data_IF_171387454462
#
_entry.id   IF_171387454462
#
_cell.length_a   1.000
_cell.length_b   1.000
_cell.length_c   1.000
_cell.angle_alpha   90.00
_cell.angle_beta   90.00
_cell.angle_gamma   90.00
#
_symmetry.space_group_name_H-M   'P 1'
#
loop_
_entity.id
_entity.type
_entity.pdbx_description
1 polymer ?
#
# COMPACT_ATOMS: atom_id res chain seq x y z
N UNK A 1 -22.15 -15.10 -2.67
CA UNK A 1 -21.42 -15.41 -1.49
C UNK A 1 -19.83 -14.44 -1.93
N UNK A 2 -19.42 -13.02 -2.37
CA UNK A 2 -17.92 -12.93 -2.48
C UNK A 2 -17.65 -12.62 -0.74
N UNK A 3 -16.32 -13.23 -1.22
CA UNK A 3 -15.45 -13.15 0.21
C UNK A 3 -14.85 -11.91 0.17
N UNK A 4 -14.55 -10.92 1.03
CA UNK A 4 -14.17 -9.93 1.11
C UNK A 4 -12.66 -10.02 1.53
N UNK A 5 -11.97 -9.66 0.50
CA UNK A 5 -10.50 -9.45 0.84
C UNK A 5 -10.15 -8.89 2.28
N UNK A 6 -9.82 -9.27 3.21
CA UNK A 6 -9.79 -8.80 4.47
C UNK A 6 -7.75 -8.59 4.41
N UNK A 7 -7.71 -7.07 4.24
CA UNK A 7 -6.19 -6.42 3.87
C UNK A 7 -6.22 -6.25 5.32
N UNK A 8 -5.98 -7.02 6.24
CA UNK A 8 -5.10 -6.96 7.53
C UNK A 8 -3.77 -7.36 7.47
N UNK A 9 -2.53 -6.55 6.70
CA UNK A 9 -1.16 -6.39 7.37
C UNK A 9 -1.53 -6.34 8.56
N UNK A 10 -0.54 -7.51 9.33
CA UNK A 10 -0.36 -7.87 10.80
C UNK A 10 0.20 -6.56 11.46
N UNK A 11 -0.40 -5.67 11.99
CA UNK A 11 0.09 -4.15 12.63
C UNK A 11 1.08 -4.69 13.87
N UNK A 12 1.63 -5.65 13.97
CA UNK A 12 2.84 -6.11 14.61
C UNK A 12 3.95 -6.61 13.78
N UNK A 13 5.00 -5.48 14.31
CA UNK A 13 6.27 -5.52 13.43
C UNK A 13 7.06 -6.88 13.26
N UNK A 14 6.81 -7.79 14.04
CA UNK A 14 6.77 -9.54 13.75
C UNK A 14 5.90 -10.62 13.67
N UNK A 15 4.74 -10.11 12.43
CA UNK A 15 4.05 -11.13 11.85
C UNK A 15 4.34 -11.88 10.60
N UNK A 16 3.98 -12.68 10.39
CA UNK A 16 4.17 -13.25 9.33
C UNK A 16 3.91 -13.07 8.21
N UNK A 17 4.45 -13.41 7.08
CA UNK A 17 3.84 -12.78 5.70
C UNK A 17 2.46 -13.20 5.53
N UNK A 18 1.85 -12.43 5.31
CA UNK A 18 0.16 -12.36 4.53
C UNK A 18 0.40 -13.21 3.01
N UNK A 19 0.20 -14.89 2.60
CA UNK A 19 0.50 -15.79 2.27
C UNK A 19 -0.60 -15.68 1.35
N UNK A 20 -1.80 -15.01 1.61
CA UNK A 20 -2.88 -15.04 0.16
C UNK A 20 -3.04 -13.42 -0.26
N UNK A 21 -1.52 -12.63 -0.09
CA UNK A 21 -1.34 -11.48 -0.62
C UNK A 21 -0.65 -11.90 -1.78
N UNK A 22 -0.94 -10.85 -3.41
CA UNK A 22 -0.55 -11.66 -4.50
C UNK A 22 0.95 -11.11 -4.27
N UNK A 23 1.05 -10.33 -3.60
CA UNK A 23 2.51 -9.36 -3.96
C UNK A 23 3.59 -10.04 -2.92
N UNK A 24 3.05 -10.98 -1.81
CA UNK A 24 3.95 -11.90 -1.04
C UNK A 24 3.95 -13.13 -2.07
N UNK A 25 2.92 -13.39 -2.60
CA UNK A 25 3.13 -14.75 -3.33
C UNK A 25 4.35 -14.62 -4.70
N UNK A 26 3.89 -13.90 -5.48
CA UNK A 26 4.94 -13.31 -6.67
C UNK A 26 5.83 -13.10 -5.95
N UNK A 27 6.60 -12.20 -4.71
CA UNK A 27 7.75 -11.85 -4.37
C UNK A 27 8.35 -14.02 -3.92
N UNK A 28 7.82 -14.55 -3.33
CA UNK A 28 8.25 -15.74 -2.93
C UNK A 28 8.61 -16.57 -4.06
N UNK A 29 7.65 -16.84 -5.14
CA UNK A 29 7.84 -17.12 -6.67
C UNK A 29 8.74 -16.78 -7.19
N UNK A 30 9.53 -15.57 -7.03
CA UNK A 30 10.66 -14.91 -7.92
C UNK A 30 11.70 -15.05 -7.16
N UNK A 31 11.93 -14.71 -5.68
CA UNK A 31 12.89 -15.48 -4.98
C UNK A 31 13.47 -16.86 -5.05
N UNK A 32 12.49 -17.45 -4.80
CA UNK A 32 12.81 -18.59 -5.49
C UNK A 32 13.34 -19.67 -6.45
N UNK A 33 12.59 -18.89 -7.55
CA UNK A 33 13.09 -19.11 -9.00
C UNK A 33 14.39 -18.50 -9.29
N UNK A 34 14.88 -17.29 -8.61
CA UNK A 34 16.53 -17.05 -8.42
C UNK A 34 17.30 -17.68 -8.04
N UNK A 35 16.56 -18.54 -6.88
CA UNK A 35 17.70 -19.10 -5.76
C UNK A 35 17.69 -20.53 -6.83
N UNK A 36 17.29 -21.18 -7.04
CA UNK A 36 17.08 -22.82 -8.05
C UNK A 36 17.85 -22.24 -9.15
N UNK A 37 17.94 -20.98 -9.83
CA UNK A 37 18.63 -20.45 -10.91
C UNK A 37 20.25 -20.73 -10.56
N UNK A 38 20.34 -20.11 -9.59
CA UNK A 38 21.75 -19.63 -8.84
C UNK A 38 22.36 -21.49 -8.67
N UNK A 39 21.43 -21.90 -7.71
CA UNK A 39 21.93 -23.63 -7.60
C UNK A 39 22.13 -24.18 -9.13
N UNK A 40 21.42 -24.18 -10.09
CA UNK A 40 21.58 -24.39 -11.46
C UNK A 40 23.27 -24.27 -12.22
N UNK A 41 23.64 -22.75 -11.66
CA UNK A 41 24.74 -22.31 -11.82
C UNK A 41 25.35 -23.00 -11.46
N UNK A 42 25.49 -23.12 -10.16
CA UNK A 42 26.79 -23.89 -8.95
C UNK A 42 27.02 -25.15 -9.23
N UNK A 43 25.91 -25.65 -9.63
CA UNK A 43 26.04 -26.87 -9.87
C UNK A 43 26.41 -27.84 -11.70
N UNK A 44 26.70 -26.77 -12.40
CA UNK A 44 26.81 -26.86 -13.90
C UNK A 44 28.51 -26.50 -13.82
N UNK A 45 28.44 -27.60 -15.02
CA UNK A 45 30.20 -28.10 -15.50
C UNK A 45 30.69 -27.05 -16.19
N UNK A 46 29.35 -26.59 -17.26
CA UNK A 46 29.49 -25.88 -18.62
C UNK A 46 28.28 -24.76 -18.56
N UNK A 47 28.29 -24.14 -19.83
CA UNK A 47 27.31 -23.30 -19.99
C UNK A 47 26.12 -23.85 -20.30
N UNK A 48 26.32 -24.68 -21.38
CA UNK A 48 25.36 -25.54 -21.96
C UNK A 48 24.45 -26.78 -21.13
N UNK A 49 25.03 -26.90 -19.67
CA UNK A 49 24.66 -27.56 -18.70
C UNK A 49 23.47 -26.73 -17.71
N UNK A 50 23.56 -25.42 -17.94
CA UNK A 50 22.66 -24.32 -17.05
C UNK A 50 21.05 -24.72 -17.47
N UNK A 51 20.34 -24.91 -18.39
CA UNK A 51 18.93 -24.78 -19.03
C UNK A 51 18.83 -26.89 -18.09
N UNK A 52 19.37 -27.47 -18.17
CA UNK A 52 19.12 -28.91 -18.06
C UNK A 52 19.25 -29.20 -16.39
N UNK A 53 20.19 -28.41 -15.79
CA UNK A 53 19.76 -28.53 -14.29
C UNK A 53 19.01 -27.86 -13.91
N UNK A 54 18.62 -26.55 -14.32
CA UNK A 54 17.67 -25.81 -14.35
C UNK A 54 16.26 -26.66 -14.47
N UNK A 55 15.79 -26.98 -15.24
CA UNK A 55 14.61 -28.22 -15.66
C UNK A 55 14.96 -28.79 -14.54
N UNK A 56 15.72 -30.07 -14.09
CA UNK A 56 15.51 -30.98 -12.88
C UNK A 56 14.99 -30.42 -11.39
N UNK A 57 15.89 -28.77 -11.31
CA UNK A 57 15.48 -28.14 -10.00
C UNK A 57 14.07 -27.59 -9.89
N UNK A 58 13.42 -27.44 -11.27
CA UNK A 58 12.35 -26.51 -11.34
C UNK A 58 11.29 -28.08 -11.36
N UNK A 59 11.29 -29.11 -11.48
CA UNK A 59 10.78 -30.15 -11.82
C UNK A 59 10.52 -30.69 -10.56
N UNK A 60 11.06 -30.45 -9.24
CA UNK A 60 10.96 -30.66 -8.12
C UNK A 60 10.27 -29.58 -7.29
N UNK A 61 11.12 -28.22 -7.44
CA UNK A 61 10.43 -27.08 -6.62
C UNK A 61 9.23 -26.61 -6.72
N UNK A 62 8.75 -26.76 -8.17
CA UNK A 62 7.28 -25.81 -8.44
C UNK A 62 6.31 -26.79 -7.85
N UNK A 63 6.36 -28.04 -8.33
CA UNK A 63 4.76 -28.49 -7.09
C UNK A 63 5.22 -28.93 -5.86
N UNK A 64 6.52 -28.43 -5.01
CA UNK A 64 5.93 -28.11 -3.54
C UNK A 64 6.28 -26.77 -3.62
N UNK A 65 6.33 -25.46 -4.11
CA UNK A 65 5.75 -23.95 -4.40
C UNK A 65 4.40 -23.96 -3.90
N UNK A 66 3.94 -24.32 -5.66
CA UNK A 66 2.27 -24.34 -5.26
C UNK A 66 1.74 -25.25 -4.29
N UNK A 67 2.22 -26.35 -3.65
CA UNK A 67 1.38 -26.87 -2.76
C UNK A 67 1.79 -26.26 -1.16
N UNK A 68 2.71 -25.21 -1.14
CA UNK A 68 3.15 -24.95 0.34
C UNK A 68 2.29 -23.59 0.03
N UNK A 69 2.41 -22.45 -0.83
CA UNK A 69 1.56 -21.16 -1.05
C UNK A 69 0.27 -21.58 -0.82
N UNK A 70 -0.56 -22.66 -1.35
CA UNK A 70 -1.66 -23.22 -1.37
C UNK A 70 -2.20 -23.62 0.08
N UNK A 71 -1.82 -24.52 1.06
CA UNK A 71 -1.49 -24.81 2.50
C UNK A 71 -1.27 -23.62 3.24
N UNK A 72 -0.30 -22.61 2.86
CA UNK A 72 -0.10 -21.45 3.91
C UNK A 72 -1.10 -20.27 3.87
N UNK A 73 -1.79 -20.36 2.14
CA UNK A 73 -2.85 -18.81 2.05
C UNK A 73 -3.83 -20.14 2.57
N UNK A 74 -4.40 -21.14 2.79
CA UNK A 74 -5.50 -21.75 3.82
C UNK A 74 -5.49 -21.81 4.84
N UNK A 75 -4.19 -21.90 5.71
CA UNK A 75 -3.97 -22.07 7.26
C UNK A 75 -3.35 -20.67 7.64
N UNK A 76 -3.50 -19.83 6.91
CA UNK A 76 -3.39 -18.17 7.11
C UNK A 76 -4.21 -18.00 8.39
N UNK A 77 -5.56 -17.75 8.49
CA UNK A 77 -6.43 -17.81 9.93
C UNK A 77 -5.42 -17.98 10.68
N UNK A 78 -5.29 -19.73 10.70
CA UNK A 78 -4.73 -19.99 11.79
C UNK A 78 -3.24 -19.80 12.55
N UNK A 79 -2.27 -19.05 11.43
CA UNK A 79 -0.83 -19.10 11.36
C UNK A 79 -0.85 -17.53 12.03
N UNK A 80 -2.04 -16.48 11.70
CA UNK A 80 -1.77 -15.31 12.68
C UNK A 80 -2.07 -15.44 13.75
N UNK A 81 -2.37 -16.87 14.71
CA UNK A 81 -2.47 -16.97 16.29
C UNK A 81 -1.41 -16.95 16.95
N UNK A 82 -0.50 -17.30 16.03
CA UNK A 82 1.29 -17.61 16.21
C UNK A 82 1.80 -16.29 16.75
N UNK A 83 2.67 -16.50 17.88
CA UNK A 83 3.88 -15.78 17.42
C UNK A 83 5.28 -16.04 16.60
N UNK A 84 5.68 -14.50 15.70
CA UNK A 84 6.68 -14.95 14.97
C UNK A 84 7.69 -16.01 14.90
N UNK A 85 8.35 -16.38 16.30
CA UNK A 85 9.54 -17.45 16.20
C UNK A 85 8.05 -18.95 15.63
N UNK A 86 6.85 -18.95 16.42
CA UNK A 86 5.80 -19.87 16.36
C UNK A 86 5.51 -20.47 15.03
N UNK A 87 5.22 -19.51 14.63
CA UNK A 87 4.51 -19.43 12.68
C UNK A 87 5.92 -19.74 12.00
N UNK A 88 7.03 -19.00 12.41
CA UNK A 88 8.28 -19.20 11.66
C UNK A 88 8.69 -20.93 11.33
N UNK A 89 8.96 -21.21 12.25
CA UNK A 89 9.01 -22.76 12.52
C UNK A 89 7.63 -23.90 12.00
N UNK A 90 6.46 -23.19 12.04
CA UNK A 90 5.57 -23.86 11.37
C UNK A 90 5.51 -23.97 10.20
N UNK A 91 5.65 -22.78 9.38
CA UNK A 91 6.15 -22.73 8.11
C UNK A 91 7.15 -23.58 7.14
N UNK A 92 8.00 -23.46 8.23
CA UNK A 92 9.61 -24.23 8.10
C UNK A 92 9.21 -25.88 7.73
N UNK A 93 8.60 -25.99 8.94
CA UNK A 93 8.06 -27.72 9.04
C UNK A 93 7.36 -27.78 8.05
N UNK A 94 6.24 -27.12 7.88
CA UNK A 94 5.32 -27.74 6.18
C UNK A 94 6.26 -27.92 4.81
N UNK A 95 6.45 -26.71 5.18
CA UNK A 95 7.89 -26.75 3.38
C UNK A 95 8.28 -28.17 3.67
N UNK A 96 9.54 -28.27 4.64
CA UNK A 96 9.87 -29.56 4.88
C UNK A 96 9.84 -30.35 4.96
N UNK A 97 7.93 -31.06 5.05
CA UNK A 97 7.71 -32.17 5.40
C UNK A 97 6.97 -32.08 3.75
N UNK A 98 6.70 -31.44 3.08
CA UNK A 98 6.22 -31.36 1.33
C UNK A 98 7.13 -31.42 0.85
N UNK A 99 8.24 -31.54 1.00
CA UNK A 99 10.31 -31.62 0.32
C UNK A 99 10.20 -33.04 1.09
N UNK A 100 10.47 -33.47 1.94
CA UNK A 100 10.31 -34.68 2.06
C UNK A 100 9.81 -35.72 1.19
N UNK A 101 8.01 -35.38 1.12
CA UNK A 101 6.95 -35.99 0.75
C UNK A 101 6.99 -36.37 -0.86
N UNK A 102 7.46 -35.35 -1.21
CA UNK A 102 7.76 -35.00 -2.77
C UNK A 102 9.22 -36.07 -3.43
N UNK A 103 9.70 -36.00 -2.52
CA UNK A 103 11.09 -36.74 -2.70
C UNK A 103 10.91 -38.25 -2.90
N UNK A 104 10.19 -38.33 -1.66
CA UNK A 104 9.68 -39.75 -1.36
C UNK A 104 9.00 -40.39 -2.55
N UNK A 105 7.65 -39.57 -2.97
CA UNK A 105 6.95 -40.12 -4.28
C UNK A 105 7.68 -40.04 -5.61
N UNK A 106 8.79 -38.83 -5.67
CA UNK A 106 9.73 -39.05 -6.96
C UNK A 106 10.68 -39.88 -6.94
N UNK A 107 11.22 -40.36 -5.74
CA UNK A 107 12.18 -41.88 -5.88
C UNK A 107 11.59 -43.06 -6.04
N UNK A 108 10.27 -43.18 -5.73
CA UNK A 108 9.76 -44.17 -5.88
C UNK A 108 9.31 -44.31 -7.47
N UNK A 109 8.63 -43.54 -8.00
CA UNK A 109 8.15 -43.37 -9.41
C UNK A 109 9.29 -43.06 -10.60
N UNK A 110 10.35 -42.42 -10.35
CA UNK A 110 11.26 -42.44 -11.72
C UNK A 110 12.89 -43.08 -11.49
N UNK A 111 12.92 -43.96 -9.95
CA UNK A 111 14.08 -44.99 -9.99
C UNK A 111 13.78 -45.95 -9.02
N UNK A 112 12.79 -46.71 -9.58
CA UNK A 112 12.31 -47.54 -8.75
C UNK A 112 13.52 -48.49 -8.42
N UNK A 113 14.66 -48.69 -9.18
CA UNK A 113 15.53 -49.38 -8.49
C UNK A 113 16.70 -48.37 -7.60
N UNK A 114 16.68 -48.92 -6.41
CA UNK A 114 17.25 -48.14 -5.30
C UNK A 114 18.70 -48.19 -5.81
N UNK A 115 18.73 -46.73 -5.81
CA UNK A 115 20.15 -46.23 -5.92
C UNK A 115 20.72 -45.79 -4.44
N UNK A 116 21.89 -46.21 -4.21
CA UNK A 116 22.46 -46.52 -3.30
C UNK A 116 22.50 -45.32 -2.35
N UNK A 117 22.04 -44.00 -2.56
CA UNK A 117 21.67 -42.71 -1.74
C UNK A 117 20.39 -41.83 -1.79
N UNK A 118 19.65 -42.81 -1.92
CA UNK A 118 17.98 -42.06 -1.53
C UNK A 118 18.29 -41.16 -0.28
N UNK A 119 19.02 -42.04 0.91
CA UNK A 119 19.04 -41.31 2.45
C UNK A 119 19.65 -39.32 2.30
N UNK A 120 20.75 -40.07 1.63
CA UNK A 120 21.13 -38.83 1.28
C UNK A 120 21.00 -37.19 0.20
N UNK A 121 20.03 -37.60 -0.59
CA UNK A 121 19.40 -36.82 -1.39
C UNK A 121 18.28 -36.24 -0.84
N UNK A 122 17.61 -37.15 0.03
CA UNK A 122 16.49 -36.82 0.74
C UNK A 122 17.09 -35.49 2.21
N UNK A 123 18.16 -35.98 2.50
CA UNK A 123 18.89 -34.64 3.38
C UNK A 123 19.34 -33.79 2.87
N UNK A 124 20.10 -33.94 1.69
CA UNK A 124 20.18 -32.58 0.79
C UNK A 124 19.40 -31.89 0.74
N UNK A 125 18.23 -32.32 -0.07
CA UNK A 125 16.98 -31.56 -0.31
C UNK A 125 16.07 -30.78 0.58
N UNK A 126 16.26 -31.69 2.41
CA UNK A 126 15.68 -31.21 2.85
C UNK A 126 16.49 -30.02 3.58
N UNK A 127 17.79 -29.85 3.61
CA UNK A 127 18.65 -29.16 3.86
C UNK A 127 18.47 -27.83 2.67
N UNK A 128 18.62 -28.25 1.67
CA UNK A 128 18.24 -26.90 0.49
C UNK A 128 16.91 -26.19 1.03
N UNK A 129 15.88 -26.93 1.85
CA UNK A 129 14.39 -26.68 1.71
C UNK A 129 14.46 -25.77 2.97
N UNK A 130 15.25 -25.90 3.87
CA UNK A 130 15.27 -25.55 5.48
C UNK A 130 16.19 -23.97 5.00
N UNK A 131 17.28 -23.54 3.85
CA UNK A 131 18.00 -23.35 4.16
C UNK A 131 17.07 -22.02 3.33
N UNK A 132 16.49 -22.41 1.87
CA UNK A 132 15.74 -20.94 1.02
C UNK A 132 14.18 -20.73 1.75
N UNK A 133 13.67 -21.59 3.03
CA UNK A 133 12.48 -21.41 3.95
C UNK A 133 12.97 -20.26 4.96
N UNK A 134 14.61 -20.41 5.20
CA UNK A 134 14.93 -19.79 6.36
C UNK A 134 15.77 -17.73 5.55
N UNK A 135 15.88 -17.61 4.27
CA UNK A 135 16.25 -17.28 3.98
C UNK A 135 14.60 -16.07 3.14
N UNK A 136 13.58 -16.28 2.79
CA UNK A 136 12.47 -16.17 2.39
C UNK A 136 11.82 -15.28 3.59
N UNK A 137 11.86 -16.13 4.85
CA UNK A 137 11.14 -15.82 6.02
C UNK A 137 12.00 -14.14 6.51
N UNK A 138 13.71 -14.20 6.97
CA UNK A 138 13.91 -13.51 6.85
C UNK A 138 13.89 -12.14 5.71
N UNK A 139 13.65 -12.23 4.52
CA UNK A 139 13.52 -11.05 3.90
C UNK A 139 12.56 -10.86 4.65
N UNK A 140 11.28 -11.45 4.57
CA UNK A 140 10.19 -10.63 4.63
C UNK A 140 9.86 -10.30 6.10
N UNK A 141 10.80 -10.63 7.24
CA UNK A 141 10.75 -10.37 8.22
C UNK A 141 11.71 -8.74 8.05
N UNK A 142 12.96 -8.31 7.75
CA UNK A 142 13.66 -7.37 7.30
C UNK A 142 12.60 -6.21 6.52
N UNK A 143 12.06 -6.61 5.06
CA UNK A 143 10.87 -6.29 4.41
C UNK A 143 9.85 -5.35 5.76
N UNK A 144 8.88 -6.23 6.45
CA UNK A 144 8.17 -5.86 7.18
C UNK A 144 8.81 -4.49 8.28
N UNK A 145 10.03 -4.91 9.04
CA UNK A 145 10.76 -4.28 9.60
C UNK A 145 11.41 -2.47 9.09
N UNK A 146 11.55 -2.55 8.08
CA UNK A 146 11.94 -1.74 7.38
C UNK A 146 10.34 -0.52 6.84
N UNK A 147 9.79 -1.00 6.49
CA UNK A 147 8.18 -1.19 6.48
C UNK A 147 7.34 -0.06 7.50
N UNK A 148 7.43 -0.88 8.27
CA UNK A 148 7.16 -0.64 9.90
C UNK A 148 7.71 0.96 10.33
N UNK A 149 8.90 1.52 9.77
CA UNK A 149 9.87 2.09 10.40
C UNK A 149 9.53 3.40 9.52
N UNK A 150 9.74 2.90 8.16
CA UNK A 150 9.04 3.89 6.87
C UNK A 150 8.11 4.32 7.12
N UNK A 151 6.46 3.50 8.21
CA UNK A 151 5.47 3.85 7.84
C UNK A 151 5.02 5.03 9.38
N UNK A 152 6.19 4.70 10.30
CA UNK A 152 6.26 5.55 11.47
C UNK A 152 7.38 6.69 10.96
N UNK A 153 8.26 6.84 10.55
CA UNK A 153 8.94 8.18 9.91
C UNK A 153 7.96 8.72 9.14
N UNK A 154 7.06 8.45 8.40
CA UNK A 154 6.35 9.30 7.56
C UNK A 154 4.86 9.49 7.97
N UNK A 155 4.64 8.49 8.94
CA UNK A 155 3.47 9.22 10.50
C UNK A 155 4.24 10.38 11.35
N UNK A 156 5.30 10.06 11.43
CA UNK A 156 6.05 11.25 12.24
C UNK A 156 5.95 12.52 11.40
N UNK A 157 6.54 12.57 10.14
CA UNK A 157 6.69 13.68 8.96
C UNK A 157 5.19 14.07 8.50
N UNK A 158 4.34 13.57 8.75
CA UNK A 158 2.76 13.71 8.43
C UNK A 158 2.17 14.74 9.90
N UNK A 159 3.33 13.98 11.06
CA UNK A 159 3.02 15.02 11.74
C UNK A 159 3.36 16.37 12.31
N UNK A 160 4.52 16.08 11.39
CA UNK A 160 5.07 17.31 11.53
C UNK A 160 5.07 18.62 10.13
N UNK A 161 4.27 17.91 9.54
CA UNK A 161 3.49 18.19 8.26
C UNK A 161 2.26 19.03 8.40
N UNK A 162 1.50 18.52 9.15
CA UNK A 162 -0.03 18.49 9.24
C UNK A 162 -0.56 19.86 9.41
N UNK A 163 0.28 20.80 9.60
CA UNK A 163 -0.13 22.36 9.82
C UNK A 163 0.93 22.57 8.88
N UNK A 164 0.80 23.14 8.09
CA UNK A 164 1.09 24.20 7.13
C UNK A 164 0.81 25.65 7.53
N UNK A 165 2.30 26.13 8.70
CA UNK A 165 1.99 27.66 9.35
C UNK A 165 1.38 28.68 8.86
N UNK A 166 1.73 28.51 7.28
CA UNK A 166 0.92 29.33 6.36
C UNK A 166 -0.60 29.41 6.20
N UNK A 167 -1.05 27.82 6.14
CA UNK A 167 -2.56 28.23 6.02
C UNK A 167 -3.22 28.11 7.05
N UNK A 168 -2.73 27.84 8.48
CA UNK A 168 -3.19 28.41 9.70
C UNK A 168 -3.10 30.42 9.88
N UNK A 169 -1.93 30.89 9.62
CA UNK A 169 -2.08 32.17 9.75
C UNK A 169 -2.89 32.62 8.83
N UNK A 170 -2.99 32.40 7.61
CA UNK A 170 -3.74 33.03 6.76
C UNK A 170 -5.53 32.45 6.86
N UNK A 171 -5.97 31.47 7.32
CA UNK A 171 -7.36 31.21 7.96
C UNK A 171 -8.13 31.92 9.15
N UNK A 172 -6.72 32.25 10.05
CA UNK A 172 -7.03 33.15 11.09
C UNK A 172 -6.95 34.66 10.52
N UNK A 173 -6.55 34.87 9.65
CA UNK A 173 -6.58 36.23 9.00
C UNK A 173 -8.27 36.50 8.47
N UNK A 174 -8.41 35.48 7.10
CA UNK A 174 -9.46 35.61 6.66
C UNK A 174 -10.79 35.54 7.82
N UNK A 175 -11.13 34.72 9.16
CA UNK A 175 -11.94 34.82 9.79
C UNK A 175 -11.81 36.38 10.76
N UNK A 176 -10.47 36.91 10.81
CA UNK A 176 -10.41 38.40 11.50
C UNK A 176 -11.42 38.91 10.83
N UNK A 177 -11.17 38.69 9.21
CA UNK A 177 -11.41 39.91 8.14
C UNK A 177 -12.94 39.72 8.51
N UNK A 178 -13.62 39.00 8.83
CA UNK A 178 -15.08 38.75 8.14
C UNK A 178 -15.86 38.59 10.32
N UNK A 179 -15.30 38.45 11.15
CA UNK A 179 -15.94 38.43 12.66
C UNK A 179 -16.64 39.46 13.20
N UNK A 180 -16.59 40.70 12.04
CA UNK A 180 -17.71 41.93 12.75
C UNK A 180 -18.55 42.10 12.08
N UNK A 181 -18.25 41.71 10.54
CA UNK A 181 -19.29 41.70 9.51
C UNK A 181 -20.36 40.53 8.95
N UNK A 182 -19.33 39.52 9.31
CA UNK A 182 -20.43 37.81 9.21
C UNK A 182 -20.22 37.06 10.52
N UNK A 183 -20.36 37.45 11.73
CA UNK A 183 -20.06 36.61 12.91
C UNK A 183 -19.94 35.11 13.14
N UNK A 184 -21.38 34.79 12.33
CA UNK A 184 -22.14 33.43 12.33
C UNK A 184 -20.81 32.48 11.49
N UNK A 185 -20.38 33.40 10.23
CA UNK A 185 -19.16 32.43 9.37
C UNK A 185 -18.57 32.50 9.66
N UNK A 186 -18.27 33.47 10.69
CA UNK A 186 -16.51 33.40 11.38
C UNK A 186 -16.34 32.33 12.54
N UNK A 187 -17.57 31.90 13.19
CA UNK A 187 -17.92 31.04 14.17
C UNK A 187 -17.91 29.53 13.71
N UNK A 188 -18.59 29.42 12.36
CA UNK A 188 -18.58 28.02 11.49
C UNK A 188 -16.92 27.59 11.17
N UNK A 189 -16.25 29.16 10.66
CA UNK A 189 -15.14 28.90 10.09
C UNK A 189 -14.03 28.60 10.99
N UNK A 190 -14.25 28.70 12.57
CA UNK A 190 -13.55 28.39 13.79
C UNK A 190 -13.83 27.18 14.26
N UNK A 191 -14.93 26.87 13.68
CA UNK A 191 -15.50 25.53 14.14
C UNK A 191 -15.05 24.48 13.37
N UNK A 192 -14.70 24.42 12.09
CA UNK A 192 -14.27 23.60 11.16
C UNK A 192 -12.93 23.74 11.18
N UNK A 193 -12.12 24.79 11.61
CA UNK A 193 -10.75 24.83 12.00
C UNK A 193 -10.22 24.03 12.88
N UNK A 194 -11.10 24.20 14.04
CA UNK A 194 -10.51 23.20 15.35
C UNK A 194 -11.55 22.26 14.71
N UNK A 195 -12.11 21.52 14.29
CA UNK A 195 -12.36 19.79 13.43
C UNK A 195 -11.47 19.53 12.71
N UNK A 196 -10.53 20.20 11.79
CA UNK A 196 -9.42 20.08 10.82
C UNK A 196 -8.10 19.62 11.85
N UNK A 197 -8.25 20.55 13.11
CA UNK A 197 -6.77 20.24 13.88
C UNK A 197 -7.38 19.07 14.66
N UNK A 198 -8.05 18.84 15.06
CA UNK A 198 -8.16 17.92 16.11
C UNK A 198 -8.42 16.53 15.02
N UNK A 199 -8.82 16.10 14.38
CA UNK A 199 -8.20 15.24 13.17
C UNK A 199 -6.88 14.87 12.89
N UNK A 200 -6.25 15.98 12.62
CA UNK A 200 -4.82 16.25 12.47
C UNK A 200 -4.47 15.94 13.41
N UNK A 201 -4.48 15.51 14.44
CA UNK A 201 -3.75 15.35 15.78
C UNK A 201 -4.54 13.86 16.41
N UNK A 202 -5.37 13.26 15.98
CA UNK A 202 -6.00 11.97 16.12
C UNK A 202 -4.75 10.98 15.85
N UNK A 203 -4.44 10.20 16.57
CA UNK A 203 -3.45 8.75 15.81
C UNK A 203 -4.34 7.50 15.86
N UNK A 204 -4.77 7.80 14.55
CA UNK A 204 -6.07 6.74 14.26
C UNK A 204 -5.64 6.15 13.35
N UNK A 205 -6.20 4.61 12.95
CA UNK A 205 -6.12 3.51 12.04
C UNK A 205 -6.09 3.60 11.27
N UNK A 206 -5.10 2.45 10.20
CA UNK A 206 -4.84 2.46 9.37
C UNK A 206 -5.62 2.69 8.41
N UNK A 207 -6.62 2.85 8.56
CA UNK A 207 -7.93 2.77 7.06
C UNK A 207 -9.55 3.79 8.25
N UNK A 208 -9.60 5.33 7.25
CA UNK A 208 -10.62 5.79 8.08
C UNK A 208 -11.91 6.02 6.98
N UNK A 209 -13.32 5.99 7.65
CA UNK A 209 -14.49 6.24 6.85
C UNK A 209 -14.02 7.05 5.68
N UNK A 210 -14.42 6.50 4.25
CA UNK A 210 -14.42 7.75 3.42
C UNK A 210 -15.36 8.81 3.22
N UNK A 211 -16.38 8.88 3.57
CA UNK A 211 -17.44 9.90 4.16
C UNK A 211 -16.43 11.28 5.46
N UNK A 212 -15.64 10.76 5.75
CA UNK A 212 -15.05 11.53 6.76
C UNK A 212 -14.49 12.29 6.57
N UNK A 213 -13.26 11.84 5.23
CA UNK A 213 -12.42 12.60 4.56
C UNK A 213 -12.54 13.36 4.00
N UNK A 214 -14.17 13.00 3.11
CA UNK A 214 -14.49 14.02 1.99
C UNK A 214 -15.21 15.25 2.88
N UNK A 215 -15.81 15.05 4.16
CA UNK A 215 -16.52 15.91 5.25
C UNK A 215 -14.78 17.07 5.52
N UNK A 216 -13.39 16.45 5.70
CA UNK A 216 -12.66 17.67 5.92
C UNK A 216 -12.27 17.92 5.32
N UNK A 217 -11.98 17.52 3.76
CA UNK A 217 -11.90 17.95 2.76
C UNK A 217 -12.72 19.50 2.29
N UNK A 218 -13.84 19.09 2.18
CA UNK A 218 -15.04 20.22 2.31
C UNK A 218 -15.10 21.32 3.61
N UNK A 219 -14.56 21.09 4.46
CA UNK A 219 -14.57 22.07 5.56
C UNK A 219 -13.28 22.82 5.43
N UNK A 220 -11.37 22.31 5.05
CA UNK A 220 -10.81 22.44 4.27
C UNK A 220 -11.10 23.34 2.94
N UNK A 221 -11.39 22.95 2.11
CA UNK A 221 -12.40 24.10 0.44
C UNK A 221 -13.15 25.37 1.37
N UNK A 222 -13.65 25.20 2.62
CA UNK A 222 -14.54 26.30 2.81
C UNK A 222 -13.94 27.51 3.16
N UNK A 223 -13.25 26.61 4.39
CA UNK A 223 -11.95 27.86 4.84
C UNK A 223 -10.73 28.59 3.87
N UNK A 224 -10.13 27.62 2.64
CA UNK A 224 -9.92 28.33 1.66
C UNK A 224 -11.03 29.38 0.54
N UNK A 225 -12.06 28.86 0.68
CA UNK A 225 -12.63 29.57 -0.23
C UNK A 225 -13.20 31.28 0.52
N UNK A 226 -12.94 31.22 1.70
CA UNK A 226 -13.14 32.82 2.73
C UNK A 226 -11.83 33.76 2.31
N UNK A 227 -10.45 33.20 1.67
CA UNK A 227 -9.49 33.80 1.56
C UNK A 227 -9.53 34.02 0.02
N UNK A 228 -9.50 33.14 -0.81
CA UNK A 228 -9.75 33.19 -2.13
C UNK A 228 -10.69 34.08 -2.63
N UNK A 229 -12.14 33.38 -1.99
CA UNK A 229 -13.42 34.20 -2.78
C UNK A 229 -13.52 33.38 -3.80
N UNK A 230 -14.07 33.63 -4.81
CA UNK A 230 -14.88 33.09 -5.83
C UNK A 230 -14.01 32.74 -6.75
N UNK A 231 -13.02 33.04 -6.70
CA UNK A 231 -11.29 32.47 -7.83
C UNK A 231 -11.12 30.91 -6.96
N UNK A 232 -11.75 30.43 -6.37
CA UNK A 232 -12.14 28.71 -5.70
C UNK A 232 -13.45 27.91 -6.13
N UNK A 233 -13.01 27.50 -7.00
CA UNK A 233 -14.73 26.52 -7.30
C UNK A 233 -14.34 25.43 -7.04
N UNK A 234 -15.17 24.45 -6.86
CA UNK A 234 -14.75 23.34 -6.57
C UNK A 234 -15.84 22.05 -7.36
N UNK A 235 -15.92 21.31 -8.14
CA UNK A 235 -16.91 20.13 -8.83
C UNK A 235 -16.70 18.75 -8.45
N UNK A 236 -17.44 18.05 -6.92
CA UNK A 236 -17.83 17.03 -6.50
C UNK A 236 -18.65 16.13 -7.26
N UNK A 237 -18.10 15.27 -7.74
CA UNK A 237 -18.20 13.96 -8.08
C UNK A 237 -18.16 12.42 -7.49
N UNK A 238 -19.29 12.55 -6.62
CA UNK A 238 -19.11 11.59 -5.61
C UNK A 238 -20.47 10.44 -6.58
N UNK A 239 -19.91 8.98 -6.91
CA UNK A 239 -21.05 8.27 -7.77
C UNK A 239 -20.73 6.61 -7.21
N UNK A 240 -21.61 6.08 -6.93
CA UNK A 240 -21.35 4.80 -6.67
C UNK A 240 -20.79 4.35 -5.67
N UNK A 241 -20.85 5.24 -4.27
CA UNK A 241 -19.97 4.94 -3.19
C UNK A 241 -20.30 4.56 -2.24
N UNK A 242 -20.08 2.93 -1.43
CA UNK A 242 -20.97 2.56 -0.69
C UNK A 242 -20.05 3.15 0.81
N UNK A 243 -21.37 3.20 1.61
CA UNK A 243 -21.55 3.90 2.83
C UNK A 243 -20.21 3.98 4.03
N UNK A 244 -20.08 2.55 3.72
CA UNK A 244 -18.87 1.33 4.45
C UNK A 244 -17.72 1.85 3.97
N UNK A 245 -17.31 2.69 2.94
CA UNK A 245 -16.08 2.47 2.00
C UNK A 245 -15.03 3.05 2.78
N UNK A 246 -13.85 2.36 3.00
CA UNK A 246 -12.61 2.90 4.00
C UNK A 246 -12.05 3.94 3.03
N UNK A 247 -10.84 4.45 3.67
CA UNK A 247 -9.55 4.92 2.91
C UNK A 247 -8.39 5.41 3.90
N UNK A 248 -7.43 5.37 3.01
CA UNK A 248 -5.65 5.71 3.98
C UNK A 248 -6.45 7.23 4.24
N UNK A 249 -5.70 7.73 5.97
CA UNK A 249 -6.69 9.17 6.82
C UNK A 249 -5.55 10.07 5.94
N UNK A 250 -5.80 10.93 5.58
CA UNK A 250 -5.01 12.31 4.84
C UNK A 250 -4.58 11.76 3.69
N UNK A 251 -5.23 10.87 2.47
CA UNK A 251 -5.05 10.64 0.99
C UNK A 251 -5.45 11.95 0.11
N UNK A 252 -6.68 12.27 0.19
CA UNK A 252 -7.69 13.63 -0.42
C UNK A 252 -7.34 14.91 -0.15
N UNK A 253 -6.80 15.19 1.31
CA UNK A 253 -6.66 16.63 1.66
C UNK A 253 -4.98 16.97 1.04
N UNK A 254 -4.17 16.31 1.07
CA UNK A 254 -2.66 17.02 0.45
C UNK A 254 -2.90 16.73 -1.01
N UNK A 255 -4.07 16.30 -2.00
CA UNK A 255 -4.30 16.60 -3.11
C UNK A 255 -4.92 17.82 -3.51
N UNK A 256 -5.84 18.13 -2.64
CA UNK A 256 -6.71 19.66 -2.59
C UNK A 256 -5.89 20.68 -2.27
N UNK A 257 -4.55 20.27 -1.22
CA UNK A 257 -4.20 21.47 -1.03
C UNK A 257 -3.15 21.59 -2.28
N UNK A 258 -2.67 20.74 -2.93
CA UNK A 258 -2.08 20.87 -4.32
C UNK A 258 -2.94 21.78 -5.33
N UNK A 259 -3.90 21.15 -5.51
CA UNK A 259 -4.42 22.17 -5.93
C UNK A 259 -5.18 23.43 -6.10
N UNK A 260 -5.44 23.66 -4.55
CA UNK A 260 -5.60 25.09 -4.27
C UNK A 260 -3.95 26.00 -4.82
N UNK A 261 -2.95 25.58 -3.56
CA UNK A 261 -1.68 26.11 -3.81
C UNK A 261 -1.16 26.56 -5.08
N UNK A 262 -0.77 25.25 -5.63
CA UNK A 262 -0.55 25.43 -7.42
C UNK A 262 -1.40 25.47 -8.58
N UNK A 263 -2.41 25.03 -7.97
CA UNK A 263 -3.72 25.24 -9.13
C UNK A 263 -4.47 26.75 -8.95
N UNK A 264 -4.85 27.08 -8.07
CA UNK A 264 -5.86 28.12 -7.85
C UNK A 264 -5.27 29.42 -7.73
N UNK A 265 -4.41 29.07 -6.74
CA UNK A 265 -3.83 30.44 -6.17
C UNK A 265 -2.61 31.41 -6.99
N UNK A 266 -1.73 30.68 -8.21
CA UNK A 266 -1.22 31.79 -8.61
C UNK A 266 -1.93 31.82 -10.00
N UNK A 267 -3.54 32.04 -10.20
CA UNK A 267 -4.05 32.38 -11.23
C UNK A 267 -4.52 33.52 -11.06
N UNK A 268 -4.79 34.61 -11.42
CA UNK A 268 -5.91 35.77 -11.01
C UNK A 268 -7.17 35.78 -11.17
N UNK A 269 -7.14 34.40 -12.31
CA UNK A 269 -8.80 34.28 -12.78
C UNK A 269 -9.45 33.07 -12.11
N UNK A 270 -8.79 32.85 -11.04
CA UNK A 270 -9.00 31.56 -10.46
C UNK A 270 -9.40 30.37 -11.19
N UNK A 271 -9.97 29.41 -10.77
CA UNK A 271 -10.31 28.20 -11.25
C UNK A 271 -11.13 27.31 -10.68
N UNK A 272 -11.67 25.97 -11.62
CA UNK A 272 -12.39 24.89 -10.88
C UNK A 272 -11.36 23.65 -10.17
N UNK A 273 -11.54 22.94 -9.17
CA UNK A 273 -11.18 21.99 -8.91
C UNK A 273 -12.11 20.67 -8.81
N UNK A 274 -11.82 19.94 -10.15
CA UNK A 274 -12.90 19.04 -9.91
C UNK A 274 -12.42 17.67 -9.13
N UNK A 275 -12.92 17.11 -8.71
CA UNK A 275 -12.90 16.22 -7.49
C UNK A 275 -13.93 14.72 -7.96
N UNK A 276 -13.66 14.00 -8.58
CA UNK A 276 -14.28 12.45 -8.95
C UNK A 276 -13.68 11.41 -8.15
N UNK A 277 -15.21 10.97 -7.24
CA UNK A 277 -14.74 9.69 -6.64
C UNK A 277 -15.71 8.67 -6.87
N UNK A 278 -15.22 7.12 -7.17
CA UNK A 278 -16.60 6.43 -8.13
C UNK A 278 -15.76 4.86 -7.44
N UNK A 279 -16.46 4.09 -7.05
CA UNK A 279 -16.12 2.99 -6.64
C UNK A 279 -16.94 1.96 -7.89
N UNK A 280 -15.98 1.08 -8.45
CA UNK A 280 -16.07 0.43 -9.65
C UNK A 280 -16.11 -0.91 -9.39
N UNK A 281 -16.95 -2.14 -9.11
CA UNK A 281 -16.73 -3.23 -8.75
C UNK A 281 -16.06 -3.19 -6.94
N UNK A 282 -14.89 -3.83 -7.40
CA UNK A 282 -13.89 -3.95 -6.04
C UNK A 282 -12.87 -2.88 -6.04
N UNK A 283 -13.36 -1.42 -6.47
CA UNK A 283 -12.01 -0.72 -7.08
C UNK A 283 -12.39 0.64 -6.82
N UNK A 284 -11.68 1.17 -5.71
CA UNK A 284 -12.24 2.96 -5.52
C UNK A 284 -11.41 3.12 -6.29
N UNK A 285 -11.70 4.47 -7.44
CA UNK A 285 -11.13 5.48 -8.50
C UNK A 285 -11.68 6.85 -7.64
N UNK A 286 -10.40 7.33 -7.37
CA UNK A 286 -10.09 8.88 -6.87
C UNK A 286 -9.36 9.56 -8.44
N UNK A 287 -10.00 11.12 -8.53
CA UNK A 287 -9.37 11.67 -9.35
C UNK A 287 -9.73 12.73 -9.24
N UNK A 288 -8.14 13.92 -8.91
CA UNK A 288 -8.49 14.96 -8.55
C UNK A 288 -8.13 15.92 -9.78
N UNK A 289 -8.42 16.78 -10.30
CA UNK A 289 -7.83 17.67 -11.22
C UNK A 289 -7.79 19.25 -11.40
N UNK A 290 -7.08 19.87 -11.39
CA UNK A 290 -6.96 21.72 -11.54
C UNK A 290 -6.56 22.17 -12.57
N UNK A 291 -6.62 23.21 -12.71
CA UNK A 291 -5.98 24.33 -13.56
C UNK A 291 -4.77 24.42 -13.04
N UNK A 292 -3.78 24.83 -14.16
CA UNK A 292 -2.47 25.01 -13.63
C UNK A 292 -2.14 26.10 -15.03
N UNK A 293 -0.92 26.39 -14.74
CA UNK A 293 -0.06 27.25 -15.34
C UNK A 293 1.05 26.60 -16.52
N UNK A 294 1.20 26.98 -17.44
CA UNK A 294 2.57 26.92 -18.22
C UNK A 294 4.03 27.26 -17.50
N UNK A 295 3.85 27.98 -16.91
CA UNK A 295 5.19 28.10 -15.98
C UNK A 295 5.45 27.83 -15.23
N UNK A 296 7.23 27.52 -16.01
CA UNK A 296 8.56 26.17 -14.98
C UNK A 296 9.12 26.89 -14.16
N UNK A 297 7.53 27.47 -13.19
CA UNK A 297 8.48 27.65 -11.43
C UNK A 297 9.11 26.48 -10.60
N UNK A 298 10.37 26.32 -10.36
CA UNK A 298 11.06 25.75 -10.12
C UNK A 298 9.90 25.29 -8.64
N UNK A 299 9.84 23.82 -8.78
CA UNK A 299 9.58 23.02 -8.31
C UNK A 299 9.94 23.16 -6.53
N UNK A 300 8.77 23.75 -6.17
CA UNK A 300 9.55 23.35 -4.12
C UNK A 300 9.47 22.33 -3.81
N UNK A 301 10.12 22.18 -3.51
CA UNK A 301 10.93 20.21 -3.16
C UNK A 301 9.73 19.66 -1.80
N UNK A 302 8.40 20.79 -1.01
CA UNK A 302 7.58 20.65 -0.12
C UNK A 302 6.53 19.56 -1.04
N UNK A 303 6.40 20.15 -2.52
CA UNK A 303 5.65 18.87 -3.08
C UNK A 303 5.70 18.11 -3.48
N UNK A 304 6.78 17.76 -3.80
CA UNK A 304 7.80 16.26 -4.24
C UNK A 304 6.90 15.26 -2.99
N UNK A 305 7.27 16.17 -1.82
CA UNK A 305 7.55 14.98 -0.57
C UNK A 305 6.10 14.52 -0.26
N UNK A 306 5.25 15.21 -0.22
CA UNK A 306 3.81 15.23 -0.15
C UNK A 306 3.12 14.56 -1.21
N UNK A 307 3.35 14.42 -2.40
CA UNK A 307 2.93 13.53 -3.39
C UNK A 307 3.53 11.76 -3.17
N UNK A 308 5.23 11.69 -3.00
CA UNK A 308 5.74 10.89 -2.76
C UNK A 308 5.10 9.93 -1.60
N UNK A 309 4.77 10.53 -0.68
CA UNK A 309 4.55 9.77 0.34
C UNK A 309 3.06 9.25 0.36
N UNK A 310 2.42 10.17 -0.46
CA UNK A 310 0.75 9.27 -0.90
C UNK A 310 0.84 8.11 -1.35
N UNK A 311 2.14 8.26 -2.43
CA UNK A 311 2.65 6.68 -3.37
C UNK A 311 3.42 6.13 -2.30
N UNK A 312 3.60 5.95 -1.55
CA UNK A 312 4.92 5.34 -0.97
C UNK A 312 3.91 4.57 0.49
N UNK A 313 2.94 5.46 0.57
CA UNK A 313 1.87 4.78 1.41
C UNK A 313 0.92 3.96 0.73
N UNK A 314 0.37 4.30 -0.17
CA UNK A 314 -0.58 3.10 -1.01
C UNK A 314 0.42 2.09 -1.44
N UNK A 315 1.37 1.86 -2.03
CA UNK A 315 2.44 0.92 -2.36
C UNK A 315 2.68 -0.21 -0.62
N UNK A 316 2.67 0.32 0.46
CA UNK A 316 2.25 -0.26 1.48
C UNK A 316 0.86 -0.80 1.99
N UNK A 317 0.25 -0.22 1.84
CA UNK A 317 -1.06 -0.63 2.35
C UNK A 317 -1.93 -1.69 1.37
N UNK A 318 -1.97 -1.75 -0.13
CA UNK A 318 -2.31 -2.16 -1.16
C UNK A 318 -1.15 -2.90 -2.00
N UNK A 319 -0.35 -2.55 -2.09
CA UNK A 319 1.17 -2.90 -2.68
C UNK A 319 0.86 -3.34 -4.07
N UNK A 320 0.65 -3.96 -4.89
CA UNK A 320 0.52 -3.93 -6.48
C UNK A 320 -0.94 -3.99 -6.61
N UNK A 321 -1.84 -3.16 -5.53
CA UNK A 321 -3.52 -3.53 -6.08
C UNK A 321 -3.52 -2.37 -6.62
N UNK A 322 -2.86 -1.14 -5.32
CA UNK A 322 -2.81 0.34 -5.89
C UNK A 322 -2.03 1.02 -7.01
N UNK A 323 -2.72 1.77 -7.73
CA UNK A 323 -1.79 2.58 -8.84
C UNK A 323 -2.04 3.96 -8.35
N UNK A 324 -1.16 4.73 -8.93
CA UNK A 324 -1.06 6.18 -8.91
C UNK A 324 -0.34 6.77 -10.01
N UNK A 325 -1.29 7.60 -10.61
CA UNK A 325 -1.05 8.38 -11.82
C UNK A 325 -1.18 9.91 -11.55
N UNK A 326 0.44 10.33 -11.87
CA UNK A 326 -0.24 11.71 -12.01
C UNK A 326 0.20 12.62 -13.38
N UNK A 327 -0.34 13.20 -13.90
CA UNK A 327 -0.36 13.85 -15.48
C UNK A 327 -0.30 15.12 -15.10
N UNK A 328 0.55 16.15 -16.06
CA UNK A 328 0.61 17.35 -16.20
C UNK A 328 0.00 17.81 -17.93
N UNK A 329 -1.08 17.98 -17.79
CA UNK A 329 -1.47 18.42 -19.52
C UNK A 329 -0.86 19.93 -19.86
N UNK A 330 -1.27 20.62 -20.95
CA UNK A 330 -1.31 22.08 -21.39
C UNK A 330 -1.74 22.89 -20.20
N UNK A 331 -3.02 22.74 -19.76
CA UNK A 331 -3.58 23.42 -18.81
C UNK A 331 -4.25 23.51 -17.73
N UNK A 332 -4.10 21.87 -17.32
CA UNK A 332 -4.56 20.68 -16.02
C UNK A 332 -3.10 20.17 -15.52
N UNK A 333 -3.00 19.92 -14.12
CA UNK A 333 -2.79 19.05 -13.80
C UNK A 333 -3.61 18.56 -12.74
N UNK A 334 -3.58 17.24 -13.26
CA UNK A 334 -4.48 15.75 -12.81
C UNK A 334 -3.82 14.76 -11.82
N UNK A 335 -4.39 14.39 -10.71
CA UNK A 335 -3.76 13.03 -9.96
C UNK A 335 -4.68 12.39 -10.15
N UNK A 336 -4.69 10.51 -10.28
CA UNK A 336 -5.61 9.61 -10.20
C UNK A 336 -5.02 8.73 -9.64
N UNK A 337 -5.68 8.37 -8.33
CA UNK A 337 -5.63 6.79 -7.98
C UNK A 337 -6.71 5.92 -7.61
N UNK A 338 -6.17 4.62 -7.95
CA UNK A 338 -7.08 3.53 -8.14
C UNK A 338 -6.76 2.71 -7.26
N UNK A 339 -7.28 1.73 -6.15
CA UNK A 339 -7.32 1.19 -4.96
C UNK A 339 -8.40 0.38 -5.12
N UNK A 340 -7.89 -0.56 -3.67
CA UNK A 340 -8.93 -1.28 -3.61
C UNK A 340 -10.26 -1.07 -2.56
N UNK A 341 -11.27 -1.16 -2.79
CA UNK A 341 -13.17 -0.44 -2.38
C UNK A 341 -12.68 -1.57 -0.78
N UNK A 342 -12.05 -1.02 0.32
CA UNK A 342 -11.95 -1.31 1.58
C UNK A 342 -13.69 -1.15 2.14
N UNK A 343 -14.09 -2.21 2.71
CA UNK A 343 -15.30 -1.90 3.48
C UNK A 343 -15.08 -2.14 5.35
N UNK A 344 -15.94 -1.73 5.74
CA UNK A 344 -16.03 -1.95 7.32
C UNK A 344 -16.53 -2.94 7.52
N UNK A 345 -15.90 -3.78 8.58
CA UNK A 345 -16.79 -5.15 8.40
C UNK A 345 -18.16 -4.50 9.67
N UNK A 346 -19.48 -5.41 9.03
CA UNK A 346 -19.88 -5.14 9.71
C UNK A 346 -19.94 -6.42 11.03
N UNK A 347 -20.11 -5.55 11.96
CA UNK A 347 -19.86 -6.51 13.19
C UNK A 347 -21.11 -7.48 13.74
#
# INVERSE_FOLDING_TARGET
>A
MHKTRSIKQNDRPDALPNFRNLGVTLRILLISNCLALLQAILMASAWSDIPHRMMEIVTLLTPILLASLLLLSTAQPWLNRFTYRRGALAVAALVLMLTLFVNYIGSEYFHPMGGENSNFDAFRYGLISMIESGILLLYFRLRSRTLSRALHDARLQVLRARIRPHFLFNSINAVLGIVRTQPKQAEAALEDMADLFRMAMTEGDDLVPLRQEIQLCKQYIALEQLRIGDRLRTDWQVQDMPDDALIPPLLLQPLLENAVYHGIEPLPSGGCVEIMLRCKGDELHLKVKNPCTLRRDEQHPGNRIALRNIRERLDLLFDVEANYKAERGKDYYCVEIVMPCVKEKST
#
